data_IF_942186169740
#
_entry.id   IF_942186169740
#
_cell.length_a   1.000
_cell.length_b   1.000
_cell.length_c   1.000
_cell.angle_alpha   90.00
_cell.angle_beta   90.00
_cell.angle_gamma   90.00
#
_symmetry.space_group_name_H-M   'P 1'
#
loop_
_entity.id
_entity.type
_entity.pdbx_description
1 polymer ?
#
# COMPACT_ATOMS: atom_id res chain seq x y z
N UNK A 1 -15.11 -30.36 1.73
CA UNK A 1 -13.97 -29.62 2.25
C UNK A 1 -15.04 -28.77 3.63
N UNK A 2 -13.81 -28.61 4.61
CA UNK A 2 -14.33 -28.08 6.06
C UNK A 2 -14.61 -26.74 5.89
N UNK A 3 -15.03 -25.99 6.70
CA UNK A 3 -15.07 -24.45 6.57
C UNK A 3 -13.49 -23.88 7.18
N UNK A 4 -12.67 -24.47 7.93
CA UNK A 4 -11.47 -23.86 7.80
C UNK A 4 -10.48 -24.07 6.95
N UNK A 5 -11.07 -25.00 6.05
CA UNK A 5 -10.18 -25.14 4.52
C UNK A 5 -10.43 -24.45 4.02
N UNK A 6 -11.70 -23.78 3.44
CA UNK A 6 -12.53 -22.73 3.33
C UNK A 6 -11.99 -21.23 3.00
N UNK A 7 -11.60 -21.44 4.47
CA UNK A 7 -11.16 -20.30 4.61
C UNK A 7 -9.66 -19.64 4.70
N UNK A 8 -8.80 -20.62 4.77
CA UNK A 8 -7.08 -21.14 4.24
C UNK A 8 -7.21 -20.68 2.77
N UNK A 9 -7.98 -21.42 2.30
CA UNK A 9 -7.89 -21.07 0.89
C UNK A 9 -8.43 -19.48 -0.08
N UNK A 10 -9.28 -18.67 0.90
CA UNK A 10 -9.39 -17.43 0.72
C UNK A 10 -8.67 -16.87 1.35
N UNK A 11 -7.81 -16.72 1.97
CA UNK A 11 -7.17 -15.44 2.89
C UNK A 11 -6.45 -14.60 1.73
N UNK A 12 -5.52 -15.59 0.91
CA UNK A 12 -4.52 -14.91 -0.57
C UNK A 12 -5.38 -13.88 -1.31
N UNK A 13 -6.78 -14.50 -1.32
CA UNK A 13 -7.51 -13.47 -2.54
C UNK A 13 -8.63 -12.26 -1.57
N UNK A 14 -8.47 -12.44 -0.26
CA UNK A 14 -8.88 -11.11 0.64
C UNK A 14 -8.01 -10.58 0.99
N UNK A 15 -6.48 -10.93 1.27
CA UNK A 15 -5.54 -9.82 1.23
C UNK A 15 -5.47 -9.26 -0.45
N UNK A 16 -5.53 -9.93 -1.43
CA UNK A 16 -5.19 -9.06 -2.72
C UNK A 16 -6.39 -8.25 -2.33
N UNK A 17 -7.93 -8.38 -2.29
CA UNK A 17 -8.79 -6.94 -2.09
C UNK A 17 -8.34 -5.95 -1.67
N UNK A 18 -7.76 -6.35 0.31
CA UNK A 18 -8.03 -5.40 1.09
C UNK A 18 -6.49 -4.64 0.46
N UNK A 19 -5.58 -4.74 -0.22
CA UNK A 19 -4.59 -4.43 -0.62
C UNK A 19 -4.62 -3.47 -1.75
N UNK A 20 -5.84 -4.05 -2.55
CA UNK A 20 -5.99 -3.47 -4.00
C UNK A 20 -7.09 -2.10 -3.65
N UNK A 21 -8.48 -2.46 -2.71
CA UNK A 21 -9.01 -1.22 -2.24
C UNK A 21 -7.91 0.25 -1.58
N UNK A 22 -6.71 -0.46 -0.34
CA UNK A 22 -6.08 0.48 0.54
C UNK A 22 -5.05 1.34 -0.73
N UNK A 23 -4.92 0.38 -1.30
CA UNK A 23 -3.76 1.28 -2.76
C UNK A 23 -5.28 2.31 -3.47
N UNK A 24 -6.02 1.65 -4.17
CA UNK A 24 -6.96 2.88 -4.63
C UNK A 24 -7.41 3.63 -3.59
N UNK A 25 -7.61 4.23 -2.17
CA UNK A 25 -8.02 5.13 -1.26
C UNK A 25 -7.24 5.78 -1.07
N UNK A 26 -5.66 5.24 -1.18
CA UNK A 26 -4.19 5.79 -1.09
C UNK A 26 -3.67 6.95 -2.09
N UNK A 27 -3.80 6.40 -3.67
CA UNK A 27 -3.94 6.86 -4.93
C UNK A 27 -4.61 8.28 -4.73
N UNK A 28 -6.02 8.44 -4.45
CA UNK A 28 -6.60 9.57 -4.54
C UNK A 28 -5.82 10.70 -4.09
N UNK A 29 -4.61 10.39 -3.16
CA UNK A 29 -4.45 11.52 -1.81
C UNK A 29 -3.13 11.93 -2.80
N UNK A 30 -2.44 11.02 -3.32
CA UNK A 30 -1.60 11.27 -4.26
C UNK A 30 -2.07 12.51 -5.91
N UNK A 31 -3.43 11.96 -6.47
CA UNK A 31 -4.00 12.47 -7.57
C UNK A 31 -4.27 13.92 -7.43
N UNK A 32 -5.11 14.02 -5.72
CA UNK A 32 -5.58 15.25 -5.39
C UNK A 32 -4.37 16.49 -5.11
N UNK A 33 -3.23 16.10 -4.95
CA UNK A 33 -2.38 16.94 -4.33
C UNK A 33 -1.15 17.21 -5.54
N UNK A 34 -1.15 16.24 -6.70
CA UNK A 34 -0.21 16.55 -7.43
C UNK A 34 -1.09 16.82 -8.86
N UNK A 35 -1.97 16.24 -9.50
CA UNK A 35 -2.87 16.39 -10.18
C UNK A 35 -4.21 17.25 -9.78
N UNK A 36 -4.61 17.76 -8.83
CA UNK A 36 -5.29 18.74 -8.64
C UNK A 36 -6.42 18.18 -8.59
N UNK A 37 -6.95 16.24 -9.16
CA UNK A 37 -8.14 15.70 -8.92
C UNK A 37 -8.10 14.49 -8.03
N UNK A 38 -9.33 14.48 -7.40
CA UNK A 38 -10.47 15.56 -7.46
C UNK A 38 -9.83 16.65 -6.65
N UNK A 39 -10.14 17.58 -6.68
CA UNK A 39 -9.97 19.06 -6.56
C UNK A 39 -10.23 19.41 -4.75
N UNK A 40 -9.37 18.92 -4.24
CA UNK A 40 -9.86 19.35 -2.47
C UNK A 40 -8.92 20.66 -2.15
N UNK A 41 -9.67 21.28 -1.29
CA UNK A 41 -9.13 22.85 -0.93
C UNK A 41 -7.90 22.87 -0.23
N UNK A 42 -7.63 21.87 0.32
CA UNK A 42 -6.71 21.59 1.62
C UNK A 42 -5.45 21.63 0.69
N UNK A 43 -5.77 21.07 -0.58
CA UNK A 43 -4.32 20.82 -1.44
C UNK A 43 -3.97 21.59 -2.65
N UNK A 44 -4.81 22.62 -3.02
CA UNK A 44 -4.77 23.96 -4.26
C UNK A 44 -3.19 24.37 -4.32
N UNK A 45 -2.66 24.32 -3.15
CA UNK A 45 -1.37 25.12 -3.63
C UNK A 45 -0.55 24.21 -3.08
N UNK A 46 -0.19 23.15 -2.86
CA UNK A 46 1.02 22.11 -2.98
C UNK A 46 1.68 21.95 -4.29
N UNK A 47 2.81 22.23 -3.60
CA UNK A 47 3.76 22.30 -5.05
C UNK A 47 4.61 21.16 -5.20
N UNK A 48 5.41 20.30 -6.19
CA UNK A 48 6.34 19.46 -6.28
C UNK A 48 7.46 18.89 -5.24
N UNK A 49 7.99 19.86 -5.00
CA UNK A 49 9.02 20.00 -4.34
C UNK A 49 8.56 20.38 -2.76
N UNK A 50 7.34 20.50 -2.13
CA UNK A 50 6.76 20.68 -1.42
C UNK A 50 6.91 19.36 -0.57
N UNK A 51 6.92 19.29 0.78
CA UNK A 51 6.70 18.46 2.05
C UNK A 51 5.78 17.65 1.29
N UNK A 52 4.60 18.23 1.28
CA UNK A 52 3.17 17.97 0.57
C UNK A 52 3.16 17.19 -0.80
N UNK A 53 4.12 17.48 -1.13
CA UNK A 53 4.34 17.12 -3.25
C UNK A 53 5.41 16.44 -3.03
N UNK A 54 6.24 15.78 -1.84
CA UNK A 54 7.31 14.90 -1.80
C UNK A 54 5.92 13.50 -1.45
N UNK A 55 5.41 13.57 -0.45
CA UNK A 55 4.50 12.36 -0.22
C UNK A 55 3.11 12.80 -1.00
N UNK A 56 2.62 13.99 -1.63
CA UNK A 56 1.74 13.12 -2.97
C UNK A 56 2.49 11.91 -4.12
N UNK A 57 3.85 12.67 -4.34
CA UNK A 57 4.86 11.67 -5.32
C UNK A 57 4.93 9.97 -4.81
N UNK A 58 4.63 10.04 -3.38
CA UNK A 58 4.89 8.27 -2.49
C UNK A 58 3.44 7.89 -2.56
N UNK A 59 1.78 8.39 -2.30
CA UNK A 59 1.08 8.35 -2.64
C UNK A 59 0.46 7.96 -4.20
N UNK A 60 1.12 8.71 -4.91
CA UNK A 60 0.50 8.25 -6.35
C UNK A 60 1.37 7.53 -6.82
N UNK A 61 2.85 6.91 -6.80
CA UNK A 61 3.31 5.57 -7.38
C UNK A 61 3.17 5.00 -5.93
N UNK A 62 3.45 4.79 -5.03
CA UNK A 62 3.22 3.94 -3.97
C UNK A 62 1.44 2.92 -3.84
N UNK A 63 0.78 4.18 -4.30
CA UNK A 63 -0.56 3.42 -4.44
C UNK A 63 -0.67 3.19 -5.65
N UNK A 64 0.09 3.08 -6.74
CA UNK A 64 -0.38 2.63 -8.14
C UNK A 64 0.15 1.22 -7.76
N UNK A 65 1.81 1.08 -7.30
CA UNK A 65 2.46 -0.09 -6.81
C UNK A 65 1.58 -1.22 -6.49
N UNK A 66 0.71 -0.69 -4.95
CA UNK A 66 0.11 -1.32 -4.13
C UNK A 66 -1.32 -1.57 -5.00
N UNK A 67 -1.52 -1.14 -5.84
CA UNK A 67 -2.61 -1.39 -6.89
C UNK A 67 -2.52 -3.10 -7.36
N UNK A 68 -1.70 -2.86 -8.38
CA UNK A 68 -1.04 -3.61 -9.21
C UNK A 68 0.09 -5.22 -8.39
N UNK A 69 -0.12 -4.86 -7.23
CA UNK A 69 0.86 -5.65 -6.04
C UNK A 69 1.80 -5.89 -6.69
N UNK A 70 2.96 -4.43 -6.94
CA UNK A 70 4.39 -5.03 -7.56
C UNK A 70 5.46 -4.76 -6.27
N UNK A 71 6.60 -5.52 -6.02
CA UNK A 71 7.20 -4.64 -4.87
C UNK A 71 6.61 -4.64 -3.73
N UNK A 72 5.69 -5.02 -2.89
CA UNK A 72 4.36 -4.81 -2.26
C UNK A 72 5.31 -4.72 -0.93
N UNK A 73 6.00 -5.56 -0.49
CA UNK A 73 6.78 -5.50 1.00
C UNK A 73 7.46 -4.43 1.03
N UNK A 74 8.39 -4.02 0.42
CA UNK A 74 9.79 -2.51 0.63
C UNK A 74 8.21 -1.10 0.41
N UNK A 75 7.46 -1.44 -0.98
CA UNK A 75 6.50 0.35 -0.87
C UNK A 75 6.23 0.26 0.34
N UNK A 76 4.75 -1.08 0.80
CA UNK A 76 4.06 -1.24 1.67
C UNK A 76 5.02 -0.45 2.99
N UNK A 77 6.27 -1.03 3.36
CA UNK A 77 6.91 -0.19 4.32
C UNK A 77 7.38 1.03 4.24
N UNK A 78 7.68 1.41 3.35
CA UNK A 78 7.95 3.02 2.84
C UNK A 78 6.85 3.60 2.91
N UNK A 79 5.42 2.85 2.31
CA UNK A 79 4.24 4.27 2.66
C UNK A 79 3.67 3.90 3.91
N UNK A 80 4.15 2.65 4.95
CA UNK A 80 3.77 2.76 6.36
C UNK A 80 4.82 3.76 7.23
N UNK A 81 6.13 3.86 6.88
CA UNK A 81 6.58 4.94 7.70
C UNK A 81 6.22 6.64 7.03
N UNK A 82 5.84 6.84 5.78
CA UNK A 82 5.16 8.19 5.50
C UNK A 82 4.34 8.57 6.03
N UNK A 83 3.34 7.18 6.44
CA UNK A 83 2.28 7.77 7.37
C UNK A 83 2.28 8.24 8.77
N UNK A 84 3.64 7.17 9.29
CA UNK A 84 3.86 7.27 10.36
C UNK A 84 4.27 8.88 10.40
N UNK A 85 5.10 9.77 9.50
CA UNK A 85 5.65 11.21 9.27
C UNK A 85 3.88 11.89 9.33
N UNK A 86 3.65 11.70 8.82
CA UNK A 86 2.41 12.23 8.47
C UNK A 86 1.27 12.22 9.62
N UNK A 87 1.45 11.36 10.93
CA UNK A 87 0.34 11.65 11.94
C UNK A 87 1.38 12.39 12.69
N UNK A 88 2.71 12.17 13.42
CA UNK A 88 3.60 12.73 14.33
C UNK A 88 3.16 14.05 13.91
N UNK A 89 4.46 14.66 12.40
CA UNK A 89 4.15 16.31 12.16
C UNK A 89 2.78 16.98 11.65
N UNK A 90 1.84 16.22 11.00
CA UNK A 90 0.58 17.21 10.74
C UNK A 90 -0.42 16.93 12.08
N UNK A 91 -0.65 15.68 12.66
CA UNK A 91 -1.67 15.41 13.42
C UNK A 91 -1.27 15.81 14.76
N UNK A 92 -0.21 15.16 15.42
CA UNK A 92 -0.18 14.72 16.71
C UNK A 92 0.21 16.23 17.46
N UNK A 93 0.94 17.29 16.69
CA UNK A 93 0.92 18.58 17.23
C UNK A 93 -0.68 18.86 17.79
N UNK A 94 -1.52 18.90 17.39
CA UNK A 94 -2.95 19.69 17.30
C UNK A 94 -3.43 18.68 18.70
N UNK A 95 -2.87 17.48 19.22
CA UNK A 95 -3.41 17.00 20.36
C UNK A 95 -3.59 15.61 20.47
N UNK A 96 -3.93 15.02 21.70
CA UNK A 96 -3.20 13.64 21.97
C UNK A 96 -4.21 12.85 21.51
N UNK A 97 -5.36 13.26 21.02
CA UNK A 97 -6.45 11.94 20.75
C UNK A 97 -6.46 11.82 19.16
N UNK A 98 -6.33 10.97 18.70
CA UNK A 98 -6.17 10.35 16.84
C UNK A 98 -7.64 11.44 16.15
N UNK A 99 -8.41 11.12 16.97
CA UNK A 99 -10.10 11.50 16.68
C UNK A 99 -10.72 13.58 16.51
N UNK A 100 -9.54 13.75 17.69
CA UNK A 100 -9.83 15.19 17.90
C UNK A 100 -8.57 15.87 16.44
N UNK A 101 -7.34 15.54 16.34
CA UNK A 101 -6.83 15.97 16.28
C UNK A 101 -6.88 15.35 13.95
N UNK A 102 -7.45 14.61 13.73
CA UNK A 102 -7.76 14.01 12.40
C UNK A 102 -6.83 13.05 12.26
N UNK A 103 -6.09 12.54 12.97
CA UNK A 103 -4.99 11.82 12.64
C UNK A 103 -5.62 10.10 12.41
N UNK A 104 -6.86 9.66 12.51
CA UNK A 104 -7.43 8.51 12.46
C UNK A 104 -6.67 7.70 11.18
N UNK A 105 -6.71 8.47 10.20
CA UNK A 105 -6.83 7.51 8.61
C UNK A 105 -4.99 7.47 8.55
N UNK A 106 -4.41 8.55 8.88
CA UNK A 106 -2.92 8.46 8.85
C UNK A 106 -2.53 6.86 9.62
N UNK A 107 -2.74 6.95 10.97
CA UNK A 107 -2.79 5.80 11.91
C UNK A 107 -3.32 4.53 11.56
N UNK A 108 -4.23 4.17 10.38
CA UNK A 108 -5.01 3.00 9.53
C UNK A 108 -4.53 3.09 8.67
N UNK A 109 -3.69 3.92 7.58
CA UNK A 109 -3.05 3.55 6.87
C UNK A 109 -1.37 3.28 7.40
N UNK A 110 -1.40 3.73 8.25
CA UNK A 110 0.33 3.24 8.27
C UNK A 110 0.11 1.52 9.12
N UNK A 111 -0.72 1.73 9.88
CA UNK A 111 -0.73 0.11 10.62
C UNK A 111 -1.41 -0.93 9.07
N UNK A 112 -2.10 -0.89 8.48
CA UNK A 112 -2.32 -1.55 7.22
C UNK A 112 -1.33 -1.40 6.16
N UNK A 113 -0.62 -0.68 5.73
CA UNK A 113 0.83 -1.02 5.30
C UNK A 113 1.77 -1.55 5.58
N UNK A 114 1.79 -1.70 7.23
CA UNK A 114 3.05 -2.18 8.37
C UNK A 114 2.70 -3.31 7.98
N UNK A 115 0.93 -3.66 7.78
CA UNK A 115 0.87 -5.38 8.02
C UNK A 115 1.11 -5.80 6.64
N UNK A 116 0.90 -5.27 5.20
CA UNK A 116 1.24 -5.89 3.99
C UNK A 116 2.76 -5.87 3.91
N UNK A 117 3.81 -5.06 4.41
CA UNK A 117 5.48 -5.66 4.41
C UNK A 117 5.99 -6.86 5.17
N UNK A 118 4.94 -7.86 5.93
CA UNK A 118 5.12 -8.60 6.28
C UNK A 118 4.18 -9.97 5.66
N UNK A 119 2.92 -9.47 5.03
CA UNK A 119 2.16 -10.38 4.55
C UNK A 119 2.29 -10.32 3.13
N UNK A 120 2.75 -9.54 2.43
CA UNK A 120 2.98 -9.66 0.86
C UNK A 120 1.63 -8.89 -0.07
N UNK A 121 1.25 -9.77 -1.34
CA UNK A 121 0.74 -8.94 -2.27
C UNK A 121 -0.12 -9.59 -2.09
N UNK A 122 -0.45 -10.81 -1.90
CA UNK A 122 -1.93 -11.90 -1.56
C UNK A 122 -2.16 -12.85 -3.08
N UNK A 123 -2.47 -13.22 -3.48
CA UNK A 123 -2.89 -13.80 -4.87
C UNK A 123 -2.93 -13.34 -6.11
N UNK A 124 -3.81 -12.47 -5.98
CA UNK A 124 -4.06 -11.56 -6.97
C UNK A 124 -2.96 -10.50 -7.23
N UNK A 125 -1.49 -10.23 -7.71
CA UNK A 125 -0.74 -9.76 -7.57
C UNK A 125 0.51 -9.94 -8.76
N UNK A 126 1.13 -9.10 -9.36
CA UNK A 126 2.25 -9.17 -9.86
C UNK A 126 3.46 -10.28 -9.23
N UNK A 127 3.83 -9.86 -8.03
CA UNK A 127 4.55 -10.56 -6.90
C UNK A 127 4.41 -11.69 -7.04
N UNK A 128 3.06 -12.14 -7.05
CA UNK A 128 2.59 -13.58 -7.04
C UNK A 128 2.82 -13.88 -8.65
N UNK A 129 2.68 -13.37 -9.28
CA UNK A 129 3.08 -13.92 -11.08
C UNK A 129 4.35 -14.19 -11.17
N UNK A 130 5.37 -13.64 -10.62
CA UNK A 130 6.97 -13.58 -10.76
C UNK A 130 7.67 -14.38 -9.43
N UNK A 131 6.99 -14.54 -8.61
CA UNK A 131 7.44 -15.66 -7.66
C UNK A 131 6.93 -17.01 -8.47
N UNK A 132 5.91 -17.63 -9.46
CA UNK A 132 5.44 -18.76 -9.51
C UNK A 132 6.51 -19.41 -10.74
N UNK A 133 6.76 -17.90 -12.11
CA UNK A 133 7.64 -18.08 -12.94
C UNK A 133 9.18 -18.94 -12.70
N UNK A 134 9.45 -17.80 -11.42
CA UNK A 134 10.91 -18.06 -11.10
C UNK A 134 10.61 -19.59 -10.43
N UNK A 135 9.92 -20.22 -9.73
CA UNK A 135 9.76 -21.59 -9.50
C UNK A 135 9.24 -22.51 -10.57
N UNK A 136 8.92 -22.45 -11.51
CA UNK A 136 8.84 -23.08 -12.42
C UNK A 136 10.01 -22.80 -13.54
N UNK A 137 10.87 -21.86 -13.28
CA UNK A 137 12.20 -22.28 -14.11
C UNK A 137 13.19 -23.20 -13.49
N UNK A 138 13.10 -22.79 -11.89
CA UNK A 138 13.90 -23.81 -11.34
C UNK A 138 13.60 -25.28 -11.06
N UNK A 139 12.25 -25.81 -11.49
CA UNK A 139 11.54 -26.79 -11.99
C UNK A 139 12.28 -27.61 -12.79
N UNK A 140 12.49 -26.49 -14.47
CA UNK A 140 12.96 -27.30 -15.47
C UNK A 140 14.06 -27.36 -15.75
N UNK A 141 14.77 -26.52 -15.02
CA UNK A 141 16.26 -26.17 -15.06
C UNK A 141 17.00 -27.77 -14.65
N UNK A 142 15.87 -28.13 -13.31
CA UNK A 142 16.52 -29.47 -12.65
C UNK A 142 16.47 -30.65 -13.38
N UNK A 143 15.36 -30.62 -14.09
CA UNK A 143 14.39 -31.31 -15.01
C UNK A 143 15.68 -32.20 -16.25
N UNK A 144 16.08 -30.86 -16.77
CA UNK A 144 17.25 -30.86 -17.88
C UNK A 144 19.01 -31.33 -17.65
N UNK A 145 19.29 -31.62 -16.65
CA UNK A 145 20.65 -31.70 -15.85
C UNK A 145 20.58 -33.49 -15.47
N UNK A 146 19.53 -33.70 -15.52
CA UNK A 146 19.55 -35.44 -14.92
C UNK A 146 18.68 -36.25 -16.31
#
# INVERSE_FOLDING_TARGET
MTWTETYISWQPRVLSLLRIMTGLLFLQYGMAKLLKFPAVPAFKDVTLFSLYGLAGTLELVGGALMIVGLFTRPVAFILAGEMAFAYFLGHAPRGFLPILNGGNLAILFCSVFFYFSFAGAGAWSLDALRQNRDAQLVVNGRASQG
#
